data_IF_381450996219
#
_entry.id   IF_381450996219
#
_cell.length_a   1.000
_cell.length_b   1.000
_cell.length_c   1.000
_cell.angle_alpha   90.00
_cell.angle_beta   90.00
_cell.angle_gamma   90.00
#
_symmetry.space_group_name_H-M   'P 1'
#
loop_
_entity.id
_entity.type
_entity.pdbx_description
1 polymer ?
#
# COMPACT_ATOMS: atom_id res chain seq x y z
N UNK A 1 -17.90 -0.72 2.34
CA UNK A 1 -16.91 -1.52 1.86
C UNK A 1 -17.30 -2.49 0.65
N UNK A 2 -17.08 -2.13 -0.33
CA UNK A 2 -16.67 -3.48 -1.37
C UNK A 2 -16.07 -4.69 -1.26
N UNK A 3 -14.70 -4.42 -0.54
CA UNK A 3 -13.25 -5.04 -0.55
C UNK A 3 -13.13 -4.49 0.98
N UNK A 4 -12.38 -5.69 1.60
CA UNK A 4 -11.64 -5.32 2.98
C UNK A 4 -10.42 -6.26 2.79
N UNK A 5 -9.02 -5.48 3.04
CA UNK A 5 -7.77 -5.89 3.10
C UNK A 5 -6.94 -6.38 4.23
N UNK A 6 -7.21 -7.16 5.22
CA UNK A 6 -6.06 -7.31 6.30
C UNK A 6 -4.33 -7.07 6.28
N UNK A 7 -3.94 -6.37 6.36
CA UNK A 7 -2.67 -5.85 6.09
C UNK A 7 -1.68 -5.83 7.08
N UNK A 8 -0.36 -6.49 7.37
CA UNK A 8 0.24 -6.04 8.73
C UNK A 8 0.25 -4.38 8.87
N UNK A 9 0.66 -3.56 7.85
CA UNK A 9 0.87 -2.03 8.60
C UNK A 9 0.13 -1.81 7.07
N UNK A 10 0.14 0.18 7.21
CA UNK A 10 -0.30 0.86 6.31
C UNK A 10 0.99 1.50 5.97
N UNK A 11 1.22 2.04 4.42
CA UNK A 11 2.81 3.04 3.95
C UNK A 11 2.17 4.39 4.83
N UNK A 12 3.76 4.23 5.13
CA UNK A 12 3.68 5.41 6.15
C UNK A 12 4.96 6.66 5.79
N UNK A 13 4.45 7.60 5.41
CA UNK A 13 6.28 8.81 5.37
C UNK A 13 6.92 8.02 6.81
N UNK A 14 8.31 9.11 6.58
CA UNK A 14 9.09 9.06 7.56
C UNK A 14 8.58 9.42 8.94
N UNK A 15 7.67 10.44 8.96
CA UNK A 15 6.52 11.34 9.91
C UNK A 15 5.51 10.72 10.31
N UNK A 16 4.62 9.45 9.69
CA UNK A 16 4.27 8.94 10.06
C UNK A 16 2.75 9.47 9.27
N UNK A 17 2.64 9.49 8.36
CA UNK A 17 1.59 10.29 7.92
C UNK A 17 1.06 8.92 6.40
N UNK A 18 -0.32 8.75 6.97
CA UNK A 18 -0.79 7.61 5.91
C UNK A 18 -0.34 8.07 4.25
N UNK A 19 0.37 7.47 3.06
CA UNK A 19 0.49 7.14 2.07
C UNK A 19 -0.79 6.85 0.80
N UNK A 20 -1.95 7.67 1.04
CA UNK A 20 -3.11 7.19 0.61
C UNK A 20 -3.02 6.91 -1.21
N UNK A 21 -2.17 7.67 -1.53
CA UNK A 21 -2.16 7.55 -2.84
C UNK A 21 -1.88 6.44 -3.23
N UNK A 22 -0.48 5.69 -2.43
CA UNK A 22 -0.10 4.21 -3.06
C UNK A 22 -1.23 3.17 -2.68
N UNK A 23 -2.12 3.34 -1.67
CA UNK A 23 -3.06 2.49 -1.50
C UNK A 23 -3.92 2.38 -2.86
N UNK A 24 -4.46 3.14 -3.41
CA UNK A 24 -5.42 4.23 -4.89
C UNK A 24 -4.03 2.93 -5.89
N UNK A 25 -2.82 3.32 -5.96
CA UNK A 25 -2.21 2.98 -6.93
C UNK A 25 -2.02 1.21 -6.84
N UNK A 26 -1.76 0.67 -5.80
CA UNK A 26 -2.11 -0.69 -6.04
C UNK A 26 -3.32 -1.19 -6.30
N UNK A 27 -4.67 -0.95 -5.65
CA UNK A 27 -5.78 -0.89 -5.92
C UNK A 27 -6.28 -0.46 -7.42
N UNK A 28 -5.81 0.04 -8.27
CA UNK A 28 -5.87 -0.21 -9.32
C UNK A 28 -4.88 -0.56 -10.40
N UNK A 29 -3.54 -1.14 -9.58
CA UNK A 29 -2.79 -2.21 -10.71
C UNK A 29 -1.87 -1.25 -11.09
N UNK A 30 -1.57 -0.02 -11.09
CA UNK A 30 -0.88 0.83 -11.34
C UNK A 30 0.87 1.15 -10.66
N UNK A 31 1.79 1.11 -11.76
CA UNK A 31 2.75 1.18 -10.84
C UNK A 31 3.24 2.29 -9.81
N UNK A 32 4.02 1.71 -8.46
CA UNK A 32 4.66 2.84 -7.63
C UNK A 32 5.37 3.68 -8.35
N UNK A 33 4.82 4.74 -8.19
CA UNK A 33 5.56 6.53 -8.28
C UNK A 33 6.47 6.58 -7.37
N UNK A 34 7.06 7.64 -6.73
CA UNK A 34 8.17 7.67 -6.09
C UNK A 34 7.54 7.72 -4.64
N UNK A 35 8.19 6.66 -3.87
CA UNK A 35 8.22 5.96 -2.44
C UNK A 35 9.80 6.18 -1.54
N UNK A 36 10.34 7.27 -2.09
CA UNK A 36 11.43 7.70 -1.22
C UNK A 36 11.58 8.03 0.08
N UNK A 37 9.95 8.53 0.46
CA UNK A 37 9.74 8.96 1.50
C UNK A 37 8.56 7.98 2.63
N UNK A 38 8.83 7.34 2.07
CA UNK A 38 8.00 5.95 2.58
C UNK A 38 9.19 5.53 3.99
N UNK A 39 8.62 5.42 5.57
CA UNK A 39 9.54 4.49 6.35
C UNK A 39 10.10 3.22 6.41
N UNK A 40 9.24 2.83 5.83
CA UNK A 40 9.18 1.24 5.10
C UNK A 40 8.55 0.88 3.89
N UNK A 41 9.06 0.74 2.44
CA UNK A 41 9.13 0.03 1.49
C UNK A 41 8.28 -1.53 1.16
N UNK A 42 8.54 -1.82 2.01
CA UNK A 42 8.21 -3.45 1.72
C UNK A 42 7.14 -4.03 1.90
N UNK A 43 6.30 -2.64 3.49
CA UNK A 43 5.08 -2.45 2.89
C UNK A 43 3.67 -2.51 2.26
N UNK A 44 4.48 -1.71 0.69
CA UNK A 44 3.45 -1.73 -0.36
C UNK A 44 3.39 -2.95 -1.05
N UNK A 45 4.81 -3.79 -1.11
CA UNK A 45 4.85 -4.80 -1.90
C UNK A 45 4.02 -6.48 -0.72
N UNK A 46 3.64 -5.97 0.25
CA UNK A 46 3.28 -6.87 1.28
C UNK A 46 1.15 -6.64 1.26
N UNK A 47 1.49 -5.46 0.83
CA UNK A 47 -0.50 -4.74 0.57
C UNK A 47 -0.75 -5.15 -0.85
N UNK A 48 0.05 -5.33 -1.66
CA UNK A 48 -0.17 -5.64 -3.03
C UNK A 48 -0.05 -7.53 -3.24
N UNK A 49 0.16 -8.22 -2.42
CA UNK A 49 0.73 -9.59 -2.65
C UNK A 49 -0.93 -10.01 -1.53
N UNK A 50 -0.99 -8.95 -0.68
CA UNK A 50 -2.48 -9.60 0.01
C UNK A 50 -3.92 -8.71 -0.67
N UNK A 51 -3.29 -8.29 -1.89
CA UNK A 51 -4.71 -7.77 -2.72
C UNK A 51 -4.90 -8.43 -3.66
N UNK A 52 -4.13 -9.90 -4.09
CA UNK A 52 -3.92 -10.40 -4.95
C UNK A 52 -4.42 -11.87 -4.61
N UNK A 53 -4.71 -12.48 -2.88
CA UNK A 53 -5.31 -13.20 -2.59
C UNK A 53 -6.69 -13.27 -2.46
N UNK A 54 -7.51 -12.40 -3.12
CA UNK A 54 -9.09 -12.21 -2.80
C UNK A 54 -9.12 -12.98 -3.95
N UNK A 55 -9.59 -13.57 -4.59
CA UNK A 55 -10.11 -14.56 -4.93
C UNK A 55 -11.21 -15.93 -4.45
#
# INVERSE_FOLDING_TARGET
>A
PRDVFLVPDLPKTRSGKIMRRLLRDVAEGKGLGDTTTLADESVVEAIRAGAGDGD
#
